data_IF_236831348141
#
_entry.id   IF_236831348141
#
_cell.length_a   1.000
_cell.length_b   1.000
_cell.length_c   1.000
_cell.angle_alpha   90.00
_cell.angle_beta   90.00
_cell.angle_gamma   90.00
#
_symmetry.space_group_name_H-M   'P 1'
#
loop_
_entity.id
_entity.type
_entity.pdbx_description
1 polymer ?
#
# COMPACT_ATOMS: atom_id res chain seq x y z
N UNK A 1 -5.02 -4.44 2.64
CA UNK A 1 -4.87 -5.77 2.03
C UNK A 1 -4.98 -6.46 0.75
N UNK A 2 -4.34 -7.27 1.02
CA UNK A 2 -5.17 -8.08 -0.55
C UNK A 2 -5.59 -9.77 0.02
N UNK A 3 -6.70 -10.18 -0.69
CA UNK A 3 -7.72 -11.34 -0.91
C UNK A 3 -6.73 -11.61 -2.06
N UNK A 4 -7.01 -12.98 -2.02
CA UNK A 4 -6.11 -13.72 -3.06
C UNK A 4 -7.47 -15.48 -3.28
N UNK A 5 -7.98 -15.56 -4.19
CA UNK A 5 -9.41 -16.80 -4.32
C UNK A 5 -8.64 -17.36 -5.45
N UNK A 6 -8.19 -19.07 -5.31
CA UNK A 6 -7.99 -19.79 -6.33
C UNK A 6 -9.22 -20.76 -6.20
N UNK A 7 -10.28 -20.66 -7.28
CA UNK A 7 -11.53 -21.36 -7.17
C UNK A 7 -11.16 -22.71 -7.69
N UNK A 8 -10.48 -22.90 -8.73
CA UNK A 8 -10.06 -24.35 -9.08
C UNK A 8 -9.68 -25.29 -8.16
N UNK A 9 -8.61 -24.40 -7.05
CA UNK A 9 -8.08 -25.49 -6.12
C UNK A 9 -8.54 -25.36 -4.78
N UNK A 10 -9.63 -24.84 -4.86
CA UNK A 10 -10.70 -23.84 -3.74
C UNK A 10 -9.40 -23.57 -2.36
N UNK A 11 -8.29 -22.57 -2.70
CA UNK A 11 -7.30 -22.24 -2.42
C UNK A 11 -7.27 -20.62 -2.14
N UNK A 12 -7.36 -19.97 -0.43
CA UNK A 12 -7.26 -18.53 -0.42
C UNK A 12 -6.43 -18.23 0.14
N UNK A 13 -5.77 -16.52 0.15
CA UNK A 13 -4.72 -16.10 0.92
C UNK A 13 -5.53 -14.70 1.63
N UNK A 14 -5.40 -14.34 2.70
CA UNK A 14 -4.98 -12.69 2.86
C UNK A 14 -4.03 -12.81 3.19
N UNK A 15 -3.42 -11.07 2.72
CA UNK A 15 -2.33 -10.89 3.24
C UNK A 15 -2.37 -8.92 3.46
N UNK A 16 -1.22 -8.99 4.32
CA UNK A 16 -1.01 -7.45 4.63
C UNK A 16 -0.03 -6.95 3.83
N UNK A 17 -0.17 -6.15 3.18
CA UNK A 17 0.66 -5.42 2.09
C UNK A 17 0.99 -4.64 2.20
N UNK A 18 1.22 -3.81 3.94
CA UNK A 18 1.98 -2.51 3.77
C UNK A 18 2.86 -2.39 3.47
N UNK A 19 3.25 -0.67 3.89
CA UNK A 19 4.31 -0.58 2.80
C UNK A 19 6.06 -1.17 2.63
N UNK A 20 6.29 -1.95 4.21
CA UNK A 20 7.45 -2.81 3.79
C UNK A 20 7.17 -4.15 3.51
N UNK A 21 5.77 -4.68 3.48
CA UNK A 21 5.22 -6.08 2.73
C UNK A 21 5.53 -5.78 1.27
N UNK A 22 4.75 -4.55 0.78
CA UNK A 22 4.99 -4.30 -0.55
C UNK A 22 5.76 -4.10 -1.04
N UNK A 23 7.10 -3.60 -0.10
CA UNK A 23 7.90 -3.32 -0.60
C UNK A 23 9.27 -4.64 -0.80
N UNK A 24 8.80 -5.78 -0.06
CA UNK A 24 9.86 -7.07 0.06
C UNK A 24 8.41 -8.00 -1.02
N UNK A 25 7.65 -7.05 -1.77
CA UNK A 25 6.99 -7.95 -2.79
C UNK A 25 6.36 -9.09 -1.63
N UNK A 26 5.32 -8.81 -0.80
CA UNK A 26 5.17 -9.96 -0.14
C UNK A 26 4.00 -10.93 -1.03
N UNK A 27 3.17 -9.89 -1.94
CA UNK A 27 2.13 -10.61 -2.72
C UNK A 27 2.33 -11.65 -3.72
N UNK A 28 3.71 -11.23 -4.54
CA UNK A 28 4.53 -12.02 -5.27
C UNK A 28 5.04 -13.61 -4.67
N UNK A 29 5.55 -13.36 -3.33
CA UNK A 29 5.89 -14.37 -2.65
C UNK A 29 4.54 -15.41 -1.81
N UNK A 30 3.62 -14.97 -1.78
CA UNK A 30 2.18 -15.69 -2.03
C UNK A 30 2.11 -16.25 -3.05
N UNK A 31 1.74 -15.21 -4.25
CA UNK A 31 1.51 -15.87 -5.46
C UNK A 31 2.38 -17.60 -5.89
N UNK A 32 3.55 -17.47 -5.40
CA UNK A 32 4.63 -18.15 -5.29
C UNK A 32 4.33 -19.21 -4.50
N UNK A 33 4.00 -19.10 -3.18
CA UNK A 33 3.46 -20.12 -2.29
C UNK A 33 2.24 -20.93 -2.31
N UNK A 34 1.04 -20.43 -2.89
CA UNK A 34 -0.22 -20.67 -3.65
C UNK A 34 0.37 -21.43 -5.32
N UNK A 35 1.05 -21.02 -5.77
CA UNK A 35 1.54 -22.10 -7.16
C UNK A 35 2.33 -23.42 -6.46
N UNK A 36 3.06 -23.03 -5.92
CA UNK A 36 3.85 -24.33 -5.02
C UNK A 36 2.91 -25.18 -4.82
N UNK A 37 2.20 -24.52 -4.00
CA UNK A 37 1.49 -25.48 -2.64
C UNK A 37 0.49 -26.42 -3.18
N UNK A 38 -0.59 -25.22 -3.94
CA UNK A 38 -1.89 -25.68 -4.75
C UNK A 38 -1.99 -25.69 -5.74
N UNK A 39 -1.23 -25.70 -7.18
CA UNK A 39 -0.79 -25.58 -8.45
C UNK A 39 -1.28 -24.34 -8.85
N UNK A 40 -1.90 -22.96 -8.15
CA UNK A 40 -2.88 -21.90 -8.93
C UNK A 40 -2.03 -21.73 -9.90
N UNK A 41 -2.86 -21.02 -10.52
CA UNK A 41 -2.92 -20.56 -12.03
C UNK A 41 -2.90 -18.90 -11.94
N UNK A 42 -1.85 -18.40 -11.61
CA UNK A 42 -2.67 -16.95 -11.73
C UNK A 42 -3.35 -16.16 -12.62
N UNK A 43 -3.48 -16.93 -14.18
CA UNK A 43 -4.20 -16.35 -15.07
C UNK A 43 -5.82 -16.43 -14.67
N UNK A 44 -6.11 -17.23 -13.54
CA UNK A 44 -7.47 -17.93 -12.63
C UNK A 44 -7.18 -17.22 -11.71
N UNK A 45 -6.80 -16.72 -11.20
CA UNK A 45 -6.79 -16.22 -9.66
C UNK A 45 -8.05 -15.40 -9.59
N UNK A 46 -8.65 -14.73 -8.20
CA UNK A 46 -9.08 -13.82 -8.21
C UNK A 46 -8.78 -12.83 -7.85
N UNK A 47 -8.37 -11.95 -7.52
CA UNK A 47 -7.99 -10.68 -6.16
C UNK A 47 -8.63 -9.89 -5.87
N UNK A 48 -8.59 -9.17 -4.73
CA UNK A 48 -9.32 -8.08 -3.97
C UNK A 48 -8.22 -7.33 -3.28
N UNK A 49 -7.79 -5.86 -3.85
CA UNK A 49 -7.29 -4.86 -3.05
C UNK A 49 -8.37 -4.19 -1.81
N UNK A 50 -8.39 -4.55 -0.80
CA UNK A 50 -9.05 -3.88 0.09
C UNK A 50 -8.89 -2.52 0.72
N UNK A 51 -9.57 -2.05 1.78
CA UNK A 51 -9.42 -0.55 2.45
C UNK A 51 -7.76 -0.69 3.09
N UNK A 52 -7.65 0.14 2.88
CA UNK A 52 -5.70 0.76 2.87
C UNK A 52 -5.38 2.61 3.05
N UNK A 53 -4.81 3.04 3.26
CA UNK A 53 -4.25 4.49 2.55
C UNK A 53 -3.88 4.35 1.27
N UNK A 54 -4.74 5.65 1.09
CA UNK A 54 -4.60 5.78 -0.51
C UNK A 54 -3.54 6.80 -0.92
N UNK A 55 -2.78 6.68 -2.00
CA UNK A 55 -1.83 8.01 -2.39
C UNK A 55 -2.13 9.36 -1.73
N UNK A 56 -2.92 9.77 -2.11
CA UNK A 56 -3.63 11.46 -1.08
C UNK A 56 -3.24 11.61 0.35
N UNK A 57 -2.78 10.13 1.12
CA UNK A 57 -2.87 9.97 2.25
C UNK A 57 -1.87 9.35 3.23
N UNK A 58 -0.68 8.63 1.80
CA UNK A 58 0.42 8.12 1.91
C UNK A 58 1.50 9.02 1.97
N UNK A 59 1.68 9.80 2.75
CA UNK A 59 2.83 10.94 2.49
C UNK A 59 3.94 9.77 3.54
N UNK A 60 4.93 10.18 3.19
CA UNK A 60 6.34 9.35 3.46
C UNK A 60 7.15 10.26 3.10
N UNK A 61 8.77 9.94 3.46
CA UNK A 61 9.96 10.75 3.94
C UNK A 61 10.63 10.25 2.50
N UNK A 62 12.14 10.87 2.57
CA UNK A 62 12.75 10.07 1.36
C UNK A 62 13.47 9.01 1.41
N UNK A 63 13.83 8.87 2.81
CA UNK A 63 13.61 7.28 2.89
C UNK A 63 13.30 5.93 2.71
N UNK A 64 11.79 6.41 2.15
CA UNK A 64 10.88 5.69 2.04
C UNK A 64 10.64 5.37 0.36
N UNK A 65 10.62 6.49 -0.03
CA UNK A 65 10.80 6.66 -1.87
C UNK A 65 12.03 6.19 -2.19
N UNK A 66 13.42 6.45 -1.42
CA UNK A 66 14.80 5.84 -2.24
C UNK A 66 14.34 4.37 -1.97
N UNK A 67 13.61 3.67 -1.12
CA UNK A 67 13.62 2.20 -0.57
C UNK A 67 13.33 1.19 -1.65
N UNK A 68 11.84 2.74 -2.26
CA UNK A 68 11.11 2.19 -3.30
C UNK A 68 11.79 2.08 -4.36
N UNK A 69 13.01 3.18 -4.99
CA UNK A 69 13.35 3.41 -6.11
C UNK A 69 14.39 1.90 -6.32
N UNK A 70 15.45 1.72 -4.91
CA UNK A 70 16.30 1.12 -4.87
C UNK A 70 15.37 -0.54 -5.61
N UNK A 71 14.33 -0.67 -4.33
CA UNK A 71 13.48 -1.71 -5.35
C UNK A 71 13.16 -2.13 -6.66
N UNK A 72 13.47 -0.87 -7.57
CA UNK A 72 13.42 -0.93 -9.05
C UNK A 72 11.57 -0.91 -9.43
N UNK A 73 10.62 0.06 -8.32
CA UNK A 73 9.22 0.14 -8.49
C UNK A 73 9.46 1.56 -9.77
N UNK A 74 8.18 1.51 -10.59
CA UNK A 74 7.99 2.94 -11.33
C UNK A 74 7.83 3.76 -10.49
N UNK A 75 8.50 4.22 -10.40
CA UNK A 75 8.13 5.94 -8.95
C UNK A 75 7.18 6.62 -9.67
N UNK A 76 7.79 7.21 -11.41
CA UNK A 76 7.14 7.76 -12.15
C UNK A 76 5.56 7.62 -12.24
N UNK A 77 5.12 6.07 -11.93
CA UNK A 77 4.00 5.74 -12.17
C UNK A 77 2.87 6.01 -10.29
N UNK A 78 4.05 5.45 -9.39
CA UNK A 78 2.90 5.54 -8.40
C UNK A 78 3.46 6.30 -7.28
N UNK A 79 4.43 7.44 -7.63
CA UNK A 79 4.87 8.64 -6.47
C UNK A 79 4.75 9.68 -7.24
N UNK A 80 4.13 10.73 -6.08
CA UNK A 80 4.20 12.05 -6.53
C UNK A 80 4.56 13.11 -5.60
N UNK A 81 5.18 14.26 -6.12
CA UNK A 81 5.24 15.21 -5.05
C UNK A 81 3.94 16.25 -4.61
N UNK A 82 3.75 16.13 -3.23
CA UNK A 82 2.60 17.37 -3.23
C UNK A 82 3.24 18.29 -2.25
N UNK A 83 2.32 19.19 -1.97
CA UNK A 83 2.95 20.31 -0.81
C UNK A 83 2.69 20.09 0.49
N UNK A 84 3.79 20.09 1.40
CA UNK A 84 3.76 19.68 2.54
C UNK A 84 3.23 20.57 3.77
N UNK A 85 1.93 20.33 4.05
CA UNK A 85 0.82 21.41 4.74
C UNK A 85 1.78 21.91 6.32
N UNK A 86 2.78 21.13 7.06
CA UNK A 86 3.50 21.47 7.76
C UNK A 86 5.11 22.42 7.37
N UNK A 87 5.12 23.16 5.91
CA UNK A 87 6.09 24.09 5.40
C UNK A 87 5.63 25.14 5.36
N UNK A 88 6.05 26.53 6.28
CA UNK A 88 5.39 27.44 6.30
C UNK A 88 5.80 28.67 5.30
N UNK A 89 5.17 29.24 5.03
CA UNK A 89 5.72 30.55 3.75
C UNK A 89 6.58 31.60 4.33
N UNK A 90 6.38 31.79 6.07
CA UNK A 90 7.41 33.01 6.46
C UNK A 90 8.61 32.33 6.70
N UNK A 91 9.60 32.76 6.02
CA UNK A 91 11.13 32.70 5.91
C UNK A 91 11.44 32.71 7.50
N UNK A 92 11.14 33.23 8.24
CA UNK A 92 11.32 33.66 9.76
C UNK A 92 10.89 32.10 10.92
N UNK A 93 9.67 31.85 10.48
CA UNK A 93 9.39 30.52 11.32
C UNK A 93 10.51 29.21 10.67
N UNK A 94 10.84 29.50 9.04
CA UNK A 94 11.12 28.16 8.81
C UNK A 94 12.86 28.30 9.08
N UNK A 95 13.45 29.59 9.28
CA UNK A 95 14.45 30.09 10.42
C UNK A 95 14.74 29.48 11.52
N UNK A 96 13.64 29.52 12.63
CA UNK A 96 13.42 29.39 13.72
C UNK A 96 13.53 27.85 13.63
N UNK A 97 12.46 26.86 13.05
CA UNK A 97 12.65 25.88 12.74
C UNK A 97 14.14 24.94 12.68
N UNK A 98 14.28 25.65 11.57
CA UNK A 98 16.14 25.21 11.26
C UNK A 98 16.52 24.86 12.35
N UNK A 99 16.85 25.80 12.69
CA UNK A 99 17.75 26.39 13.94
C UNK A 99 17.05 25.16 15.16
N UNK A 100 16.14 24.81 15.14
CA UNK A 100 16.01 24.08 15.99
C UNK A 100 15.83 22.24 15.66
N UNK A 101 16.78 22.24 14.39
CA UNK A 101 16.84 21.01 13.79
C UNK A 101 15.93 20.50 13.21
N UNK A 102 14.71 21.45 13.16
CA UNK A 102 13.18 20.69 12.36
C UNK A 102 13.47 21.26 10.60
N UNK A 103 13.99 20.73 10.13
CA UNK A 103 14.00 21.05 8.10
C UNK A 103 12.95 20.67 8.11
N UNK A 104 11.84 21.29 7.60
CA UNK A 104 10.31 21.07 7.03
C UNK A 104 10.60 21.29 5.31
N UNK A 105 10.53 19.95 4.69
CA UNK A 105 10.77 20.39 3.25
C UNK A 105 9.48 21.11 2.45
N UNK A 106 9.47 21.91 1.40
CA UNK A 106 8.40 22.24 1.10
C UNK A 106 7.00 21.38 0.49
N UNK A 107 7.89 19.95 -0.36
CA UNK A 107 7.30 19.06 -1.04
C UNK A 107 7.54 17.74 -0.16
N UNK A 108 6.51 17.09 -0.08
CA UNK A 108 6.68 15.64 0.54
C UNK A 108 5.79 14.34 -0.40
N UNK A 109 6.79 13.09 -0.71
CA UNK A 109 6.79 12.22 -1.74
C UNK A 109 5.15 11.39 -0.93
N UNK A 110 4.54 11.00 -1.91
CA UNK A 110 3.26 10.13 -1.81
C UNK A 110 3.51 8.77 -2.52
N UNK A 111 2.95 8.17 -1.92
CA UNK A 111 3.26 6.44 -2.68
C UNK A 111 1.52 5.42 -2.78
N UNK A 112 1.68 5.37 -3.93
CA UNK A 112 0.14 4.68 -3.95
C UNK A 112 0.69 3.56 -4.22
N UNK A 113 0.52 2.63 -2.27
CA UNK A 113 0.42 1.11 -2.14
C UNK A 113 -0.55 0.29 -3.15
N UNK A 114 -2.11 0.60 -3.54
CA UNK A 114 -2.78 0.18 -4.07
C UNK A 114 -2.26 -0.41 -5.46
N UNK A 115 -1.58 0.58 -5.73
CA UNK A 115 -0.94 0.46 -7.38
C UNK A 115 -0.10 -0.32 -7.40
N UNK A 116 0.81 -0.13 -6.47
CA UNK A 116 2.02 -1.15 -6.08
C UNK A 116 1.51 -2.72 -6.18
N UNK A 117 0.55 -3.01 -5.20
CA UNK A 117 0.35 -4.44 -5.44
C UNK A 117 -0.50 -4.49 -6.44
N UNK A 118 -1.50 -3.54 -7.30
CA UNK A 118 -1.78 -4.40 -8.16
C UNK A 118 -1.25 -4.80 -9.47
N UNK A 119 0.00 -3.99 -9.83
CA UNK A 119 0.80 -3.66 -10.43
C UNK A 119 2.21 -5.32 -10.17
N UNK A 120 2.20 -5.66 -8.84
CA UNK A 120 2.69 -6.88 -8.53
C UNK A 120 1.74 -7.87 -9.00
N UNK A 121 0.44 -7.80 -8.73
CA UNK A 121 -0.45 -8.95 -9.45
C UNK A 121 -0.39 -9.23 -11.12
N UNK A 122 -0.60 -7.89 -11.58
CA UNK A 122 -0.17 -7.97 -13.05
C UNK A 122 0.89 -8.59 -13.40
N UNK A 123 1.78 -8.41 -13.17
CA UNK A 123 3.32 -8.64 -13.34
C UNK A 123 3.41 -10.17 -13.04
N UNK A 124 2.90 -10.80 -12.19
CA UNK A 124 2.84 -12.31 -11.61
C UNK A 124 1.60 -12.86 -12.71
N UNK A 125 0.70 -12.51 -13.87
CA UNK A 125 0.21 -13.21 -14.69
C UNK A 125 -1.26 -12.99 -13.82
N UNK A 126 -1.96 -12.74 -13.42
CA UNK A 126 -2.95 -11.97 -12.70
C UNK A 126 -3.98 -11.95 -13.57
N UNK A 127 -5.11 -11.34 -14.29
CA UNK A 127 -5.48 -10.87 -15.14
C UNK A 127 -6.58 -9.77 -14.74
N UNK A 128 -5.90 -8.85 -15.13
CA UNK A 128 -6.33 -7.42 -14.97
C UNK A 128 -8.26 -7.14 -14.60
N UNK A 129 -8.64 -8.04 -15.21
CA UNK A 129 -10.61 -8.12 -15.35
C UNK A 129 -10.85 -8.95 -13.82
N UNK A 130 -9.83 -9.94 -13.30
CA UNK A 130 -9.66 -10.35 -11.62
C UNK A 130 -9.20 -10.01 -11.23
N UNK A 131 -9.00 -8.41 -10.66
CA UNK A 131 -8.42 -7.84 -9.80
C UNK A 131 -9.31 -6.50 -9.53
N UNK A 132 -9.71 -6.43 -8.07
CA UNK A 132 -11.24 -5.47 -7.87
C UNK A 132 -10.05 -4.76 -6.76
N UNK A 133 -10.10 -3.23 -6.97
CA UNK A 133 -9.83 -2.05 -5.60
C UNK A 133 -10.91 -2.11 -5.25
N UNK A 134 -11.05 -2.02 -3.65
CA UNK A 134 -12.08 -1.30 -3.41
C UNK A 134 -11.87 0.06 -3.48
N UNK A 135 -11.00 1.16 -3.92
CA UNK A 135 -10.69 2.42 -3.74
C UNK A 135 -10.86 2.90 -2.31
N UNK A 136 -10.99 2.43 -1.29
CA UNK A 136 -11.42 3.15 0.26
C UNK A 136 -10.18 3.34 0.42
N UNK A 137 -10.11 4.78 1.04
CA UNK A 137 -8.91 4.99 2.23
C UNK A 137 -9.15 5.33 3.32
N UNK A 138 -8.59 4.22 4.61
CA UNK A 138 -9.00 4.03 5.45
C UNK A 138 -8.15 5.51 6.69
N UNK A 139 -7.72 6.54 5.82
CA UNK A 139 -7.38 7.63 6.51
C UNK A 139 -8.61 8.48 6.04
N UNK A 140 -8.96 8.75 5.03
CA UNK A 140 -10.16 9.62 4.91
C UNK A 140 -11.37 9.23 5.69
N UNK A 141 -11.58 7.95 5.69
CA UNK A 141 -13.23 7.23 6.38
C UNK A 141 -12.21 6.59 7.47
N UNK A 142 -11.60 7.60 7.97
CA UNK A 142 -11.47 7.21 9.86
C UNK A 142 -12.57 7.00 10.81
N UNK A 143 -14.10 7.36 10.57
CA UNK A 143 -15.06 6.94 10.83
C UNK A 143 -15.52 5.66 10.98
N UNK A 144 -15.55 4.95 9.79
CA UNK A 144 -15.79 3.62 9.83
C UNK A 144 -14.56 2.67 10.07
N UNK A 145 -13.36 3.07 9.77
CA UNK A 145 -11.75 2.47 9.63
C UNK A 145 -10.57 2.92 10.68
N UNK A 146 -10.39 1.97 11.17
CA UNK A 146 -9.56 2.26 11.97
C UNK A 146 -7.68 2.44 11.15
N UNK A 147 -7.22 3.65 11.66
CA UNK A 147 -6.42 4.44 10.72
C UNK A 147 -5.20 4.79 11.47
N UNK A 148 -4.36 3.30 11.65
CA UNK A 148 -2.71 4.03 12.35
C UNK A 148 -2.34 5.45 11.80
N UNK A 149 -2.20 5.68 10.85
CA UNK A 149 -1.45 7.35 10.72
C UNK A 149 -3.09 8.73 11.10
N UNK A 150 -4.13 8.28 11.06
CA UNK A 150 -4.72 9.13 11.12
C UNK A 150 -4.99 9.16 13.10
N UNK A 151 -5.17 8.01 13.51
CA UNK A 151 -5.43 7.94 15.24
C UNK A 151 -4.18 7.71 15.81
N UNK A 152 -3.00 7.60 15.47
CA UNK A 152 -2.06 7.04 15.91
C UNK A 152 -1.86 5.70 16.24
N UNK A 153 -0.94 5.52 17.31
CA UNK A 153 -0.36 4.34 17.47
C UNK A 153 -1.48 3.49 18.93
N UNK A 154 -2.42 4.17 19.32
CA UNK A 154 -3.22 3.90 20.42
C UNK A 154 -4.83 3.53 19.35
N UNK A 155 -4.70 3.68 18.18
CA UNK A 155 -5.07 3.21 16.96
C UNK A 155 -5.81 1.25 17.04
N UNK A 156 -7.25 1.37 16.56
CA UNK A 156 -7.34 -0.31 16.68
C UNK A 156 -6.80 -0.93 15.64
N UNK A 157 -7.04 -1.84 14.85
CA UNK A 157 -6.44 -2.48 14.30
C UNK A 157 -8.02 -3.25 13.20
N UNK A 158 -7.69 -3.38 12.06
CA UNK A 158 -8.35 -3.58 10.98
C UNK A 158 -8.41 -5.59 10.76
N UNK A 159 -9.28 -6.16 10.84
CA UNK A 159 -9.35 -7.33 10.59
C UNK A 159 -9.72 -7.94 8.86
N UNK A 160 -8.91 -8.70 8.05
CA UNK A 160 -9.53 -8.77 7.08
C UNK A 160 -9.36 -10.39 6.72
N UNK A 161 -10.20 -11.47 6.31
CA UNK A 161 -10.19 -12.24 6.26
C UNK A 161 -11.38 -12.66 4.89
N UNK A 162 -10.82 -14.19 4.70
CA UNK A 162 -11.52 -14.90 3.52
C UNK A 162 -11.70 -16.29 4.39
N UNK A 163 -12.87 -16.71 3.88
CA UNK A 163 -13.27 -18.00 4.22
C UNK A 163 -13.79 -18.79 2.73
N UNK A 164 -13.34 -20.05 3.22
CA UNK A 164 -13.74 -21.05 1.73
C UNK A 164 -14.93 -21.90 2.66
N UNK A 165 -16.05 -22.14 1.96
CA UNK A 165 -17.43 -22.81 2.19
C UNK A 165 -17.24 -23.77 1.84
N UNK A 166 -17.33 -25.01 2.21
CA UNK A 166 -17.56 -26.41 1.87
C UNK A 166 -18.71 -26.98 0.56
#
# INVERSE_FOLDING_TARGET
>A
PVLLYDEEHHAAAAIHAGWRGTLARIVHKTLQEMAFAYKTDPKKLKAVIGPGISLDSFEVGDEVYEAFEQAAFPMEEIAEQRPNAAFSADPAERDRLAAEGNIVQPLKWHINLPLCNKQILLHCGVAEENIQDCGICTFQHSDEYFSARKLGTESGRIYTAILLEK
#
